data_IF_203862545113
#
_entry.id   IF_203862545113
#
_cell.length_a   1.000
_cell.length_b   1.000
_cell.length_c   1.000
_cell.angle_alpha   90.00
_cell.angle_beta   90.00
_cell.angle_gamma   90.00
#
_symmetry.space_group_name_H-M   'P 1'
#
loop_
_entity.id
_entity.type
_entity.pdbx_description
1 polymer ?
#
# COMPACT_ATOMS: atom_id res chain seq x y z
N UNK A 1 -5.99 16.52 35.12
CA UNK A 1 -5.76 16.60 34.11
C UNK A 1 -4.91 15.71 33.84
N UNK A 2 -5.34 15.43 32.47
CA UNK A 2 -5.16 13.58 32.12
C UNK A 2 -3.63 13.30 32.02
N UNK A 3 -3.18 11.88 32.51
CA UNK A 3 -1.83 11.89 32.84
C UNK A 3 -1.00 11.36 31.55
N UNK A 4 0.30 11.54 31.79
CA UNK A 4 1.40 10.93 30.10
C UNK A 4 0.99 9.55 29.96
N UNK A 5 0.72 9.01 31.40
CA UNK A 5 0.61 7.12 31.21
C UNK A 5 -0.48 6.90 30.46
N UNK A 6 -1.93 7.75 30.65
CA UNK A 6 -3.40 7.18 30.59
C UNK A 6 -2.93 7.12 29.11
N UNK A 7 -2.65 8.45 28.45
CA UNK A 7 -2.86 8.74 26.97
C UNK A 7 -2.02 7.64 25.94
N UNK A 8 -0.64 7.20 26.48
CA UNK A 8 0.29 6.17 26.11
C UNK A 8 -0.57 4.42 26.02
N UNK A 9 -1.08 4.27 27.08
CA UNK A 9 -1.91 3.23 27.00
C UNK A 9 -3.06 2.74 26.41
N UNK A 10 -4.18 4.00 26.66
CA UNK A 10 -5.37 4.02 26.37
C UNK A 10 -5.42 5.03 24.97
N UNK A 11 -4.00 5.12 24.26
CA UNK A 11 -4.03 6.00 22.56
C UNK A 11 -5.48 6.24 21.87
N UNK A 12 -5.80 4.86 21.62
CA UNK A 12 -7.42 4.35 20.82
C UNK A 12 -8.61 5.35 21.26
N UNK A 13 -8.21 6.32 22.74
CA UNK A 13 -9.86 6.97 23.45
C UNK A 13 -9.45 7.95 22.98
N UNK A 14 -8.52 8.41 22.85
CA UNK A 14 -8.19 9.93 22.33
C UNK A 14 -8.56 10.51 21.14
N UNK A 15 -9.06 11.28 20.63
CA UNK A 15 -9.00 12.25 19.46
C UNK A 15 -7.79 12.60 18.85
N UNK A 16 -7.54 12.87 17.78
CA UNK A 16 -6.15 13.27 17.21
C UNK A 16 -6.28 15.05 17.65
N UNK A 17 -7.08 15.48 17.61
CA UNK A 17 -7.35 17.30 18.02
C UNK A 17 -6.80 16.95 19.84
N UNK A 18 -7.32 16.03 20.72
CA UNK A 18 -7.10 15.91 22.14
C UNK A 18 -5.57 15.68 22.16
N UNK A 19 -4.66 14.20 20.98
CA UNK A 19 -3.26 14.32 21.05
C UNK A 19 -2.61 15.39 20.78
N UNK A 20 -2.89 16.37 19.28
CA UNK A 20 -2.25 17.41 19.46
C UNK A 20 -2.05 18.38 20.59
N UNK A 21 -3.40 18.67 20.87
CA UNK A 21 -3.12 19.74 22.12
C UNK A 21 -2.66 19.47 23.40
N UNK A 22 -2.35 17.66 23.83
CA UNK A 22 -1.39 16.84 25.13
C UNK A 22 0.07 17.48 24.28
N UNK A 23 0.52 17.33 22.56
CA UNK A 23 1.49 18.03 22.33
C UNK A 23 2.01 19.01 22.27
N UNK A 24 1.12 19.95 22.07
CA UNK A 24 1.37 21.27 22.15
C UNK A 24 1.14 21.69 23.62
N UNK A 25 0.68 21.14 24.65
CA UNK A 25 1.13 21.10 26.21
C UNK A 25 2.01 20.42 26.56
N UNK A 26 2.90 20.13 25.90
CA UNK A 26 3.78 18.91 26.47
C UNK A 26 3.87 18.24 27.34
N UNK A 27 2.93 17.30 27.64
CA UNK A 27 2.46 16.34 28.21
C UNK A 27 3.09 14.71 27.73
N UNK A 28 2.88 14.93 25.93
CA UNK A 28 3.15 13.89 25.14
C UNK A 28 4.23 14.49 24.18
N UNK A 29 5.01 13.70 24.02
CA UNK A 29 5.89 14.13 22.45
C UNK A 29 5.33 12.63 21.22
N UNK A 30 6.10 13.46 19.63
CA UNK A 30 5.35 12.35 19.01
C UNK A 30 6.49 11.18 18.74
N UNK A 31 7.44 11.10 19.65
CA UNK A 31 8.35 10.35 19.48
C UNK A 31 7.69 8.87 21.00
N UNK A 32 7.60 9.40 21.82
CA UNK A 32 7.01 8.43 23.21
C UNK A 32 5.50 7.83 22.75
N UNK A 33 4.68 8.85 21.59
CA UNK A 33 3.62 8.19 20.88
C UNK A 33 3.77 6.41 19.74
N UNK A 34 4.69 7.31 19.20
CA UNK A 34 5.58 6.31 18.31
C UNK A 34 5.81 4.95 19.28
N UNK A 35 6.94 5.12 20.18
CA UNK A 35 7.27 4.32 21.17
C UNK A 35 6.37 3.39 22.24
N UNK A 36 5.21 3.85 21.91
CA UNK A 36 4.26 3.04 22.81
C UNK A 36 3.47 1.85 22.23
N UNK A 37 4.03 1.83 20.68
CA UNK A 37 3.41 0.94 19.58
C UNK A 37 2.02 0.94 19.54
N UNK A 38 0.99 1.22 20.26
CA UNK A 38 -0.09 1.83 19.93
C UNK A 38 -0.39 2.76 18.85
N UNK A 39 0.50 3.49 18.25
CA UNK A 39 0.16 4.70 16.86
C UNK A 39 0.24 4.10 15.78
N UNK A 40 -0.90 4.22 15.30
CA UNK A 40 -1.05 3.83 13.98
C UNK A 40 -0.53 4.75 13.01
N UNK A 41 -0.32 4.39 11.75
CA UNK A 41 0.09 5.36 10.80
C UNK A 41 -0.78 6.55 10.24
N UNK A 42 -1.89 6.12 10.22
CA UNK A 42 -3.06 7.04 9.76
C UNK A 42 -3.25 8.22 11.11
N UNK A 43 -3.06 7.42 12.52
CA UNK A 43 -3.00 8.36 13.61
C UNK A 43 -1.87 9.35 13.31
N UNK A 44 -1.00 8.68 13.16
CA UNK A 44 0.16 10.03 13.22
C UNK A 44 0.23 11.21 12.09
N UNK A 45 -0.77 10.56 11.15
CA UNK A 45 -0.55 11.43 9.70
C UNK A 45 -1.61 12.45 9.99
N UNK A 46 -2.86 12.08 11.22
CA UNK A 46 -3.89 13.10 11.39
C UNK A 46 -3.37 14.12 12.52
N UNK A 47 -2.64 13.42 13.23
CA UNK A 47 -1.57 14.45 14.04
C UNK A 47 -1.16 15.35 13.88
N UNK A 48 0.20 15.04 12.81
CA UNK A 48 0.58 15.93 12.33
C UNK A 48 -0.28 17.04 11.76
N UNK A 49 -0.73 16.40 10.70
CA UNK A 49 -1.62 17.54 10.08
C UNK A 49 -2.17 18.47 10.67
N UNK A 50 -2.76 18.09 11.93
CA UNK A 50 -3.34 18.93 13.09
C UNK A 50 -2.53 20.28 13.51
N UNK A 51 -1.06 19.21 14.14
CA UNK A 51 -0.79 20.44 14.62
C UNK A 51 0.04 21.09 13.46
N UNK A 52 -0.09 20.82 11.88
CA UNK A 52 0.75 21.87 10.98
C UNK A 52 -0.29 22.95 10.84
N UNK A 53 -2.17 22.55 10.70
CA UNK A 53 -2.89 23.58 10.58
C UNK A 53 -2.79 24.62 12.00
N UNK A 54 -3.31 24.43 12.88
CA UNK A 54 -2.63 24.67 14.76
C UNK A 54 -1.62 25.74 14.30
N UNK A 55 -0.70 25.38 13.50
CA UNK A 55 1.24 26.44 13.43
C UNK A 55 0.73 27.36 12.21
N UNK A 56 -0.23 26.71 11.24
CA UNK A 56 -0.82 27.87 10.17
C UNK A 56 -1.58 28.87 10.70
N UNK A 57 -2.31 28.31 11.19
CA UNK A 57 -3.42 29.45 12.16
C UNK A 57 -2.68 30.28 12.80
N UNK A 58 -1.88 30.50 13.83
CA UNK A 58 -0.92 31.16 14.55
C UNK A 58 -0.29 31.77 13.69
N UNK A 59 -0.13 31.68 12.54
CA UNK A 59 1.41 32.34 11.51
C UNK A 59 0.38 33.13 10.55
N UNK A 60 -0.85 33.41 10.97
CA UNK A 60 -1.97 34.67 9.81
C UNK A 60 -2.16 36.06 11.14
N UNK A 61 -1.42 35.80 12.54
CA UNK A 61 -1.78 37.07 13.33
C UNK A 61 -0.19 37.64 14.04
N UNK A 62 0.18 38.44 12.81
CA UNK A 62 0.71 39.49 13.25
C UNK A 62 1.47 40.48 12.21
N UNK A 63 2.15 41.40 12.34
CA UNK A 63 2.80 41.69 13.59
C UNK A 63 2.57 43.31 14.40
N UNK A 64 3.16 43.45 15.20
CA UNK A 64 3.98 44.67 15.87
C UNK A 64 5.43 44.34 16.01
N UNK A 65 6.16 45.49 15.94
CA UNK A 65 7.47 45.73 15.73
C UNK A 65 8.59 45.55 17.07
N UNK A 66 8.94 45.24 17.45
CA UNK A 66 10.49 45.85 17.99
C UNK A 66 11.74 44.65 17.93
N UNK A 67 12.72 45.40 17.26
CA UNK A 67 14.16 44.86 17.02
C UNK A 67 15.30 44.70 18.34
N UNK A 68 16.15 43.84 18.36
CA UNK A 68 17.54 44.17 18.79
C UNK A 68 18.40 43.15 18.56
N UNK A 69 19.87 43.58 17.85
CA UNK A 69 20.70 42.42 17.27
C UNK A 69 22.10 42.25 18.40
N UNK A 70 22.98 41.43 17.77
CA UNK A 70 24.12 41.09 18.30
C UNK A 70 24.51 40.49 19.09
N UNK A 71 25.55 39.47 19.46
CA UNK A 71 26.69 39.22 18.14
C UNK A 71 27.79 37.94 18.99
N UNK A 72 28.30 36.98 18.24
CA UNK A 72 29.95 36.61 18.55
C UNK A 72 29.49 35.13 19.42
N UNK A 73 30.00 34.23 18.45
CA UNK A 73 30.80 32.81 19.13
C UNK A 73 32.22 33.27 19.38
N UNK A 74 33.00 32.52 20.02
CA UNK A 74 33.98 31.76 19.63
C UNK A 74 34.47 30.20 19.69
N UNK A 75 34.99 29.26 18.91
CA UNK A 75 35.99 28.34 18.99
C UNK A 75 36.27 27.40 19.97
N UNK A 76 36.83 26.11 19.84
CA UNK A 76 37.83 25.75 19.31
C UNK A 76 37.77 24.10 19.26
N UNK A 77 37.76 23.00 18.41
CA UNK A 77 38.50 22.47 18.15
C UNK A 77 39.66 21.16 18.64
N UNK A 78 39.84 19.66 18.34
CA UNK A 78 40.82 19.19 17.73
C UNK A 78 40.72 17.72 17.80
N UNK A 79 41.14 17.54 16.09
CA UNK A 79 41.71 16.45 15.43
C UNK A 79 41.63 14.72 16.34
N UNK A 80 42.22 13.79 15.25
CA UNK A 80 42.66 14.00 14.03
C UNK A 80 42.80 12.32 13.57
N UNK A 81 42.66 11.72 12.47
CA UNK A 81 43.51 10.60 12.61
C UNK A 81 43.31 9.10 13.20
N UNK A 82 43.42 8.08 12.50
CA UNK A 82 43.29 7.49 11.03
C UNK A 82 44.29 5.75 11.00
N UNK A 83 43.95 4.99 10.25
CA UNK A 83 44.58 3.72 9.90
C UNK A 83 44.67 2.63 10.84
N UNK A 84 43.95 1.69 9.99
CA UNK A 84 44.27 0.13 9.76
C UNK A 84 45.07 -0.85 10.55
N UNK A 85 44.52 -1.91 10.65
CA UNK A 85 45.02 -3.27 10.34
C UNK A 85 45.57 -4.37 10.97
N UNK A 86 44.82 -5.65 10.83
CA UNK A 86 45.40 -7.12 11.36
C UNK A 86 45.40 -7.83 12.87
N UNK A 87 45.43 -8.73 13.42
CA UNK A 87 45.35 -9.79 12.61
C UNK A 87 45.42 -11.24 13.46
N UNK A 88 44.95 -12.31 13.81
CA UNK A 88 45.24 -13.84 14.38
C UNK A 88 44.45 -13.83 15.36
N UNK A 89 44.15 -14.93 15.67
CA UNK A 89 44.73 -16.30 15.18
C UNK A 89 43.49 -17.82 15.72
N UNK A 90 43.42 -18.42 14.74
CA UNK A 90 43.63 -20.13 15.47
C UNK A 90 42.98 -21.47 14.35
N UNK A 91 44.25 -22.11 14.77
CA UNK A 91 44.16 -23.34 13.17
C UNK A 91 44.16 -24.99 13.63
N UNK A 92 43.56 -25.52 13.15
CA UNK A 92 44.08 -26.82 13.31
C UNK A 92 43.31 -27.98 11.87
N UNK A 93 44.17 -27.55 10.64
CA UNK A 93 45.24 -28.84 10.11
C UNK A 93 44.38 -30.21 9.64
N UNK A 94 44.44 -30.39 8.37
CA UNK A 94 45.56 -31.54 7.48
C UNK A 94 45.46 -32.54 7.41
N UNK A 95 45.84 -33.39 6.15
CA UNK A 95 46.32 -33.38 5.12
C UNK A 95 45.71 -34.31 3.92
N UNK A 96 46.30 -34.37 2.59
CA UNK A 96 46.38 -35.10 1.47
C UNK A 96 47.10 -35.76 1.39
N UNK A 97 46.87 -37.03 0.29
CA UNK A 97 47.18 -37.17 -1.17
C UNK A 97 47.00 -38.20 -1.77
N UNK A 98 47.46 -38.47 -3.03
CA UNK A 98 46.66 -38.33 -4.59
C UNK A 98 46.92 -39.93 -5.06
N UNK A 99 46.09 -40.52 -6.37
CA UNK A 99 46.74 -40.71 -7.33
C UNK A 99 47.02 -42.28 -7.86
N UNK A 100 46.54 -43.80 -8.86
CA UNK A 100 46.39 -43.16 -9.94
C UNK A 100 45.45 -44.29 -10.44
N UNK A 101 45.02 -44.18 -11.72
CA UNK A 101 44.87 -44.21 -12.93
C UNK A 101 43.84 -45.72 -13.56
N UNK A 102 43.21 -45.32 -15.09
CA UNK A 102 42.56 -46.41 -15.73
C UNK A 102 41.07 -47.05 -15.73
N UNK A 103 40.38 -46.96 -16.37
CA UNK A 103 40.13 -47.18 -17.89
C UNK A 103 38.95 -45.87 -18.50
N UNK A 104 38.77 -45.96 -19.84
CA UNK A 104 37.94 -45.26 -21.18
C UNK A 104 36.38 -46.12 -21.17
N UNK A 105 35.81 -44.91 -22.43
CA UNK A 105 34.81 -44.23 -22.10
C UNK A 105 33.58 -44.40 -22.68
N UNK A 106 32.74 -43.15 -23.18
CA UNK A 106 31.21 -43.05 -23.59
C UNK A 106 31.15 -41.95 -24.07
N UNK A 107 31.27 -41.57 -24.86
CA UNK A 107 31.23 -40.30 -26.16
C UNK A 107 29.70 -39.90 -26.05
N UNK A 108 29.08 -38.70 -25.62
CA UNK A 108 28.34 -38.20 -25.89
C UNK A 108 28.09 -36.65 -26.90
N UNK A 109 28.20 -36.45 -27.82
CA UNK A 109 28.24 -35.02 -28.49
C UNK A 109 27.19 -33.91 -27.80
N UNK A 110 27.35 -33.02 -27.10
CA UNK A 110 26.08 -31.87 -26.88
C UNK A 110 26.47 -31.00 -28.60
N UNK A 111 25.94 -30.98 -29.31
CA UNK A 111 26.05 -29.65 -30.28
C UNK A 111 25.79 -28.20 -29.81
N UNK A 112 26.61 -27.81 -30.13
CA UNK A 112 27.24 -26.10 -29.61
C UNK A 112 25.44 -25.02 -30.87
N UNK A 113 25.29 -24.12 -29.79
CA UNK A 113 24.06 -23.26 -30.11
C UNK A 113 24.92 -22.17 -30.96
N UNK A 114 24.97 -21.61 -31.61
CA UNK A 114 25.83 -20.32 -32.08
C UNK A 114 25.02 -19.23 -31.22
N UNK A 115 26.57 -18.50 -30.72
CA UNK A 115 26.37 -17.65 -30.37
C UNK A 115 26.18 -16.17 -30.63
N UNK A 116 25.27 -15.36 -30.83
CA UNK A 116 24.67 -13.67 -31.89
C UNK A 116 24.79 -13.15 -30.46
N UNK A 117 25.68 -12.16 -30.92
CA UNK A 117 25.36 -11.01 -29.61
C UNK A 117 24.97 -9.79 -31.17
N UNK A 118 24.15 -9.37 -30.17
CA UNK A 118 23.10 -7.93 -30.82
C UNK A 118 23.69 -7.11 -29.81
N UNK A 119 24.49 -6.40 -29.93
CA UNK A 119 25.04 -5.07 -29.37
C UNK A 119 24.15 -4.02 -30.32
N UNK A 120 22.98 -3.78 -29.84
CA UNK A 120 22.86 -2.30 -30.42
C UNK A 120 21.79 -1.49 -29.27
N UNK A 121 21.96 -1.03 -28.33
CA UNK A 121 20.57 0.22 -27.53
C UNK A 121 20.40 0.80 -28.66
N UNK A 122 19.05 1.23 -28.82
CA UNK A 122 18.34 2.41 -29.14
C UNK A 122 18.50 3.63 -28.00
N UNK A 123 19.74 4.16 -28.07
CA UNK A 123 19.75 5.33 -26.90
C UNK A 123 18.47 6.69 -27.32
N UNK A 124 17.96 6.67 -26.85
CA UNK A 124 16.48 7.44 -26.22
C UNK A 124 17.03 8.51 -26.05
N UNK A 125 17.52 9.68 -27.29
CA UNK A 125 17.60 11.14 -26.51
C UNK A 125 16.70 11.65 -25.87
N UNK A 126 16.98 12.47 -24.53
CA UNK A 126 16.00 13.08 -23.88
C UNK A 126 15.47 14.45 -24.35
N UNK A 127 14.72 14.91 -25.29
CA UNK A 127 13.99 16.10 -25.68
C UNK A 127 13.63 16.92 -24.91
N UNK A 128 14.46 17.79 -24.51
CA UNK A 128 14.18 18.91 -22.91
C UNK A 128 13.31 19.78 -23.37
N UNK A 129 12.43 20.08 -24.30
CA UNK A 129 11.50 21.18 -24.26
C UNK A 129 9.99 20.95 -23.29
N UNK A 130 10.37 21.94 -22.37
CA UNK A 130 9.54 21.71 -21.36
C UNK A 130 8.64 23.13 -22.03
N UNK A 131 7.49 22.91 -22.20
CA UNK A 131 6.29 23.50 -22.01
C UNK A 131 5.47 22.83 -20.76
N UNK A 132 5.18 24.15 -19.92
CA UNK A 132 4.10 23.66 -18.73
C UNK A 132 2.87 23.58 -19.38
N UNK A 133 2.56 22.88 -19.77
CA UNK A 133 1.04 22.56 -20.22
C UNK A 133 0.20 22.47 -19.09
N UNK A 134 -1.08 23.40 -18.52
CA UNK A 134 -1.57 22.78 -16.91
C UNK A 134 -2.21 21.68 -16.94
N UNK A 135 -1.19 20.97 -16.09
CA UNK A 135 -1.73 19.87 -15.27
C UNK A 135 -3.58 19.84 -15.06
N UNK A 136 -4.00 19.97 -15.88
CA UNK A 136 -5.61 19.41 -15.45
C UNK A 136 -5.81 17.88 -14.98
N UNK A 137 -5.37 18.06 -14.21
CA UNK A 137 -5.73 17.27 -12.67
C UNK A 137 -7.17 16.97 -12.78
N UNK A 138 -7.44 16.44 -14.11
CA UNK A 138 -9.34 15.74 -14.22
C UNK A 138 -9.08 15.48 -12.98
N UNK A 139 -9.59 16.02 -12.04
CA UNK A 139 -10.63 15.55 -10.82
C UNK A 139 -11.62 14.56 -11.10
N UNK A 140 -11.15 12.97 -11.18
CA UNK A 140 -11.85 12.01 -11.35
C UNK A 140 -13.14 11.69 -10.82
N UNK A 141 -14.21 12.74 -10.99
CA UNK A 141 -15.00 12.76 -9.68
C UNK A 141 -15.57 11.74 -9.24
N UNK A 142 -15.17 10.89 -8.45
CA UNK A 142 -15.77 9.42 -7.78
C UNK A 142 -17.14 9.10 -7.61
N UNK A 143 -18.14 10.59 -7.76
CA UNK A 143 -19.44 10.34 -7.86
C UNK A 143 -20.39 9.34 -9.18
N UNK A 144 -20.59 8.48 -8.18
CA UNK A 144 -21.34 7.06 -8.92
C UNK A 144 -21.20 6.01 -8.70
N UNK A 145 -22.33 5.21 -8.80
CA UNK A 145 -21.76 3.54 -8.55
C UNK A 145 -21.39 2.83 -9.48
N UNK A 146 -20.60 1.82 -9.80
CA UNK A 146 -19.99 0.86 -10.41
C UNK A 146 -18.56 1.54 -11.44
N UNK A 147 -18.04 2.50 -10.71
CA UNK A 147 -17.04 3.05 -11.35
C UNK A 147 -16.03 1.77 -11.11
N UNK A 148 -14.89 1.43 -12.39
CA UNK A 148 -14.22 0.66 -12.49
C UNK A 148 -14.69 -1.13 -12.24
N UNK A 149 -15.89 -1.76 -12.65
CA UNK A 149 -16.37 -2.38 -11.39
C UNK A 149 -15.40 -3.79 -11.93
N UNK A 150 -14.34 -4.17 -12.35
CA UNK A 150 -13.61 -5.10 -12.92
C UNK A 150 -12.07 -4.55 -12.10
N UNK A 151 -12.20 -3.58 -11.46
CA UNK A 151 -10.65 -2.85 -10.74
C UNK A 151 -10.76 -3.55 -8.95
N UNK A 152 -9.81 -3.77 -8.27
CA UNK A 152 -9.88 -4.49 -7.01
C UNK A 152 -9.58 -3.15 -6.39
N UNK A 153 -9.10 -1.86 -7.24
CA UNK A 153 -8.61 -0.64 -6.18
C UNK A 153 -9.76 -0.07 -5.70
N UNK A 154 -9.83 0.61 -4.71
CA UNK A 154 -11.51 1.65 -4.40
C UNK A 154 -11.81 0.76 -3.14
N UNK A 155 -12.83 1.99 -2.95
CA UNK A 155 -13.96 1.32 -1.98
C UNK A 155 -15.64 1.38 -2.43
N UNK A 156 -16.64 0.37 -1.83
CA UNK A 156 -17.86 0.34 -2.33
C UNK A 156 -18.56 0.02 -1.14
N UNK A 157 -19.48 0.84 -1.48
CA UNK A 157 -20.64 0.93 0.24
C UNK A 157 -21.45 -0.44 -0.13
N UNK A 158 -22.53 -0.63 0.86
CA UNK A 158 -23.29 -2.07 0.95
C UNK A 158 -24.29 -1.92 -0.53
N UNK A 159 -24.71 -1.01 -0.78
CA UNK A 159 -25.62 -0.76 -1.96
C UNK A 159 -25.23 -1.13 -3.24
N UNK A 160 -24.03 -0.66 -3.91
CA UNK A 160 -23.19 -1.08 -4.74
C UNK A 160 -22.60 -2.49 -4.60
N UNK A 161 -22.52 -3.08 -3.34
CA UNK A 161 -22.31 -4.30 -2.83
C UNK A 161 -23.19 -5.42 -3.29
N UNK A 162 -23.78 -5.08 -2.86
CA UNK A 162 -25.68 -5.85 -2.67
C UNK A 162 -25.92 -5.93 -4.20
N UNK A 163 -26.33 -4.81 -5.20
CA UNK A 163 -26.53 -4.18 -6.29
C UNK A 163 -25.63 -5.59 -7.33
N UNK A 164 -24.19 -5.61 -7.34
CA UNK A 164 -23.45 -6.78 -7.35
C UNK A 164 -23.49 -8.15 -7.36
N UNK A 165 -23.74 -8.20 -6.48
CA UNK A 165 -24.62 -9.47 -5.66
C UNK A 165 -26.18 -10.02 -6.56
N UNK A 166 -27.16 -9.07 -6.65
CA UNK A 166 -27.85 -9.74 -7.37
C UNK A 166 -27.66 -9.38 -9.03
N UNK A 167 -26.72 -8.74 -9.93
CA UNK A 167 -26.19 -8.92 -11.04
C UNK A 167 -25.64 -10.29 -10.94
N UNK A 168 -24.67 -10.64 -10.46
CA UNK A 168 -24.45 -12.21 -10.38
C UNK A 168 -25.02 -13.10 -10.25
N UNK A 169 -25.94 -13.01 -9.44
CA UNK A 169 -27.15 -13.73 -9.29
C UNK A 169 -27.89 -13.83 -10.43
N UNK A 170 -28.21 -12.68 -10.75
CA UNK A 170 -29.40 -13.37 -12.50
C UNK A 170 -27.98 -13.57 -13.50
N UNK A 171 -27.13 -13.83 -13.40
CA UNK A 171 -26.00 -14.31 -14.57
C UNK A 171 -26.45 -15.48 -14.20
N UNK A 172 -26.37 -15.81 -12.70
CA UNK A 172 -25.96 -17.13 -12.20
C UNK A 172 -27.48 -18.27 -12.57
N UNK A 173 -28.44 -17.41 -12.61
CA UNK A 173 -29.55 -18.12 -12.14
C UNK A 173 -29.66 -18.22 -14.04
N UNK A 174 -29.59 -17.53 -15.04
CA UNK A 174 -29.03 -17.61 -16.42
C UNK A 174 -28.69 -18.54 -16.87
N UNK A 175 -27.22 -19.07 -16.42
CA UNK A 175 -26.48 -19.71 -16.58
C UNK A 175 -26.85 -21.25 -16.43
N UNK A 176 -27.09 -21.31 -15.25
CA UNK A 176 -28.04 -23.13 -14.74
C UNK A 176 -29.06 -23.06 -15.91
N UNK A 177 -30.07 -22.18 -16.15
CA UNK A 177 -31.05 -22.74 -16.57
C UNK A 177 -31.05 -23.12 -18.37
N UNK A 178 -29.35 -22.26 -18.86
CA UNK A 178 -28.97 -22.72 -19.96
C UNK A 178 -28.30 -24.18 -19.88
N UNK A 179 -27.55 -24.33 -18.80
CA UNK A 179 -26.52 -25.62 -18.61
C UNK A 179 -27.10 -27.01 -18.33
N UNK A 180 -28.80 -26.48 -17.96
CA UNK A 180 -29.64 -27.85 -18.16
C UNK A 180 -30.41 -28.07 -19.52
N UNK A 181 -30.41 -26.78 -20.02
CA UNK A 181 -30.99 -26.98 -21.60
C UNK A 181 -30.46 -28.68 -22.31
N UNK A 182 -31.73 -29.01 -22.39
CA UNK A 182 -31.08 -30.20 -23.81
C UNK A 182 -31.10 -30.04 -25.16
N UNK A 183 -31.33 -28.33 -25.51
CA UNK A 183 -31.23 -27.65 -26.64
C UNK A 183 -30.18 -26.62 -27.32
N UNK A 184 -29.28 -26.64 -25.74
CA UNK A 184 -28.16 -25.92 -26.11
C UNK A 184 -27.21 -25.83 -27.44
N UNK A 185 -27.22 -24.91 -28.03
CA UNK A 185 -26.11 -25.43 -29.02
C UNK A 185 -25.04 -24.90 -28.95
N UNK A 186 -24.15 -25.67 -29.40
CA UNK A 186 -22.47 -25.89 -29.14
C UNK A 186 -21.45 -24.71 -28.90
N UNK A 187 -21.93 -23.57 -29.80
CA UNK A 187 -21.51 -22.10 -29.55
C UNK A 187 -22.15 -21.12 -28.55
N UNK A 188 -23.51 -21.56 -28.36
CA UNK A 188 -24.04 -20.83 -26.84
C UNK A 188 -23.41 -21.45 -25.89
N UNK A 189 -22.78 -23.20 -25.32
CA UNK A 189 -22.58 -23.41 -24.36
C UNK A 189 -20.87 -22.76 -24.39
N UNK A 190 -20.17 -22.66 -25.26
CA UNK A 190 -18.89 -21.79 -25.43
C UNK A 190 -18.91 -20.55 -24.95
N UNK A 191 -19.91 -19.65 -25.54
CA UNK A 191 -20.01 -18.72 -24.99
C UNK A 191 -20.33 -18.33 -24.04
N UNK A 192 -21.20 -19.20 -22.75
CA UNK A 192 -22.01 -19.07 -21.41
C UNK A 192 -20.19 -19.49 -21.04
N UNK A 193 -19.47 -20.51 -21.32
CA UNK A 193 -18.38 -20.59 -20.25
C UNK A 193 -17.38 -20.02 -20.41
N UNK A 194 -17.49 -18.69 -21.88
CA UNK A 194 -16.49 -17.48 -21.87
C UNK A 194 -16.91 -16.81 -20.18
N UNK A 195 -18.65 -16.62 -20.09
CA UNK A 195 -18.64 -15.45 -19.61
C UNK A 195 -19.00 -15.89 -17.84
N UNK A 196 -17.89 -16.95 -17.70
CA UNK A 196 -18.06 -17.24 -16.42
C UNK A 196 -16.76 -16.13 -16.15
N UNK A 197 -15.67 -16.21 -16.24
CA UNK A 197 -14.59 -15.35 -16.02
C UNK A 197 -14.90 -13.81 -15.77
N UNK A 198 -15.96 -13.39 -16.36
CA UNK A 198 -15.62 -12.10 -16.34
C UNK A 198 -16.50 -11.76 -14.99
N UNK A 199 -17.83 -12.83 -15.01
CA UNK A 199 -18.95 -12.50 -13.80
C UNK A 199 -18.41 -13.04 -12.40
N UNK A 200 -17.19 -14.25 -12.43
CA UNK A 200 -16.95 -14.26 -10.94
C UNK A 200 -15.54 -13.22 -10.71
N UNK A 201 -14.78 -12.94 -11.74
CA UNK A 201 -14.15 -11.59 -11.70
C UNK A 201 -14.90 -10.56 -11.07
N UNK A 202 -15.99 -10.12 -11.55
CA UNK A 202 -16.92 -8.84 -11.44
C UNK A 202 -17.21 -9.02 -9.68
N UNK A 203 -17.49 -9.98 -9.36
CA UNK A 203 -18.07 -10.48 -7.98
C UNK A 203 -16.85 -10.11 -7.02
N UNK A 204 -15.93 -10.86 -7.34
CA UNK A 204 -14.48 -10.60 -6.55
C UNK A 204 -14.02 -9.40 -6.09
N UNK A 205 -14.49 -9.17 -7.61
CA UNK A 205 -13.41 -7.54 -7.29
C UNK A 205 -14.55 -6.22 -6.74
N UNK A 206 -15.66 -6.84 -6.81
CA UNK A 206 -16.77 -6.17 -5.78
C UNK A 206 -16.56 -6.73 -4.58
N UNK A 207 -16.47 -7.60 -4.52
CA UNK A 207 -16.06 -8.04 -2.55
C UNK A 207 -15.06 -7.45 -1.90
N UNK A 208 -13.73 -7.65 -2.91
CA UNK A 208 -12.53 -7.20 -2.46
C UNK A 208 -13.00 -5.26 -2.38
N UNK A 209 -13.33 -4.68 -2.95
CA UNK A 209 -13.52 -3.31 -2.80
C UNK A 209 -14.09 -3.17 -1.32
N UNK A 210 -15.24 -3.92 -1.46
CA UNK A 210 -16.30 -3.95 0.10
C UNK A 210 -15.41 -4.19 1.14
N UNK A 211 -14.51 -5.39 1.34
CA UNK A 211 -13.25 -5.72 2.01
C UNK A 211 -12.74 -4.11 2.73
N UNK A 212 -12.29 -3.64 1.94
CA UNK A 212 -11.43 -2.45 1.54
C UNK A 212 -11.84 -1.02 2.15
N UNK A 213 -13.49 -0.79 1.81
CA UNK A 213 -14.08 -0.10 2.27
C UNK A 213 -14.33 -0.24 4.08
N UNK A 214 -14.08 -1.09 4.91
CA UNK A 214 -13.64 -1.32 6.23
C UNK A 214 -12.46 -1.96 6.72
N UNK A 215 -11.28 -1.45 5.88
CA UNK A 215 -9.57 -1.23 6.22
C UNK A 215 -9.47 -3.05 6.00
N UNK A 216 -10.58 -3.41 5.71
CA UNK A 216 -9.42 -4.85 5.63
C UNK A 216 -9.25 -5.45 3.85
N UNK A 217 -7.92 -5.94 4.19
CA UNK A 217 -7.69 -6.81 2.93
C UNK A 217 -8.81 -7.41 2.05
N UNK A 218 -8.75 -7.11 0.44
CA UNK A 218 -10.05 -7.91 -0.35
C UNK A 218 -9.88 -9.75 0.42
N UNK A 219 -8.99 -10.54 0.63
CA UNK A 219 -8.95 -11.41 1.12
C UNK A 219 -9.87 -11.92 2.32
N UNK A 220 -10.08 -11.12 3.14
CA UNK A 220 -10.67 -11.37 3.67
C UNK A 220 -12.38 -11.89 3.32
N UNK A 221 -12.90 -11.74 2.28
CA UNK A 221 -14.12 -11.96 1.63
C UNK A 221 -14.38 -14.15 1.09
N UNK A 222 -12.95 -14.42 2.02
CA UNK A 222 -13.11 -15.89 2.03
C UNK A 222 -13.09 -16.67 3.24
N UNK A 223 -13.13 -15.41 4.47
CA UNK A 223 -14.00 -15.88 5.37
C UNK A 223 -15.08 -16.40 6.12
N UNK A 224 -15.41 -17.52 6.39
CA UNK A 224 -16.47 -18.13 6.31
C UNK A 224 -17.39 -17.12 6.62
N UNK A 225 -18.66 -16.83 6.63
CA UNK A 225 -19.76 -15.97 7.31
C UNK A 225 -19.07 -14.22 7.30
N UNK A 226 -18.49 -14.04 7.06
CA UNK A 226 -17.96 -12.63 6.56
C UNK A 226 -18.32 -11.64 5.62
N UNK A 227 -18.83 -12.62 4.52
CA UNK A 227 -20.26 -11.72 3.63
C UNK A 227 -20.99 -11.22 4.08
N UNK A 228 -21.67 -12.20 5.83
CA UNK A 228 -22.77 -11.29 6.61
C UNK A 228 -22.36 -10.15 6.96
N UNK A 229 -21.02 -9.87 7.48
CA UNK A 229 -20.45 -8.26 7.76
C UNK A 229 -20.22 -7.66 6.60
N UNK A 230 -19.76 -8.23 5.62
CA UNK A 230 -19.76 -7.00 4.28
C UNK A 230 -21.49 -6.83 3.93
N UNK A 231 -22.59 -7.07 4.05
CA UNK A 231 -23.49 -6.97 3.76
C UNK A 231 -24.16 -6.08 4.22
N UNK A 232 -24.01 -6.48 5.94
CA UNK A 232 -24.78 -5.60 6.42
C UNK A 232 -23.86 -4.30 7.31
N UNK A 233 -22.57 -4.47 7.36
CA UNK A 233 -22.15 -3.89 8.72
C UNK A 233 -21.45 -2.26 7.62
N UNK A 234 -20.72 -1.64 9.15
CA UNK A 234 -20.69 0.05 7.83
C UNK A 234 -19.30 -0.02 7.75
N UNK A 235 -18.80 0.74 6.93
CA UNK A 235 -17.20 1.52 6.34
C UNK A 235 -17.00 1.84 7.47
N UNK A 236 -15.77 2.00 7.19
CA UNK A 236 -14.88 3.19 8.19
C UNK A 236 -14.81 4.58 7.49
N UNK A 237 -14.93 5.44 8.09
CA UNK A 237 -15.33 6.83 7.87
C UNK A 237 -13.69 7.86 7.93
N UNK A 238 -14.10 8.55 6.65
CA UNK A 238 -12.68 9.39 5.80
C UNK A 238 -12.06 8.48 5.24
N UNK A 239 -11.10 9.08 4.68
CA UNK A 239 -10.12 8.27 4.12
C UNK A 239 -9.21 7.35 4.55
N UNK A 240 -9.10 6.36 4.00
CA UNK A 240 -8.06 4.87 4.84
C UNK A 240 -6.79 4.86 3.60
N UNK A 241 -6.40 3.30 3.70
CA UNK A 241 -4.83 2.81 2.94
C UNK A 241 -5.90 2.51 1.60
N UNK A 242 -6.91 2.65 0.99
CA UNK A 242 -7.88 2.13 -0.21
C UNK A 242 -8.60 3.32 -0.68
N UNK A 243 -8.56 4.37 -0.06
CA UNK A 243 -8.76 6.07 -0.85
C UNK A 243 -10.16 6.35 0.33
N UNK A 244 -10.67 7.49 -0.44
CA UNK A 244 -11.83 8.20 0.12
C UNK A 244 -12.94 7.44 0.62
N UNK A 245 -13.74 8.05 1.18
CA UNK A 245 -14.89 7.68 1.56
C UNK A 245 -16.08 7.59 0.39
N UNK A 246 -16.36 6.44 0.03
CA UNK A 246 -17.40 6.81 -0.84
C UNK A 246 -19.20 7.09 -0.35
N UNK A 247 -19.45 7.77 1.08
CA UNK A 247 -20.14 8.27 1.36
C UNK A 247 -19.93 10.06 1.27
N UNK A 248 -19.08 10.46 0.42
CA UNK A 248 -18.48 11.95 0.35
C UNK A 248 -18.51 12.47 -0.81
#
# INVERSE_FOLDING_TARGET
MVSKSDILNNLREYTSDQIAEAINAGTVTMYELSKSGNLTPLMRRRIEEKLVAKTSEVAQAEPEVVSFEQEVAPTLNEKESSVNTESSDFEEEVIIPKAPDIDSPSEITIPQAPVITVTASPTFEADNNEHPSPVISDVISNKGMFKRPFSFEGRIRRLEYGLSFIIYFVWYVIFEVAAVSPNLSQGAAIFLLITIIPAVWFLWAQGAKRCHDRGNSGWYQLIPFYFLVLLFGDGDEGENEYGDNPKE
#
